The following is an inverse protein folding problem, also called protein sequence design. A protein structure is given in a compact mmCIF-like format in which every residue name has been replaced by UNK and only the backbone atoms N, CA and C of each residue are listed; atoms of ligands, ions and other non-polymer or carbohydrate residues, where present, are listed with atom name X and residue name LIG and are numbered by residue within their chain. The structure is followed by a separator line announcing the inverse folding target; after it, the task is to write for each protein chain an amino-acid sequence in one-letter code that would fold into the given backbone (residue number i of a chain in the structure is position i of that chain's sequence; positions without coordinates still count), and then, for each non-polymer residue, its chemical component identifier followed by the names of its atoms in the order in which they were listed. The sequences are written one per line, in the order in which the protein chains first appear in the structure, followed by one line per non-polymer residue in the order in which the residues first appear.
data_IF_439934941197
#
_entry.id   IF_439934941197
#
_cell.length_a   1.000
_cell.length_b   1.000
_cell.length_c   1.000
_cell.angle_alpha   90.00
_cell.angle_beta   90.00
_cell.angle_gamma   90.00
#
_symmetry.space_group_name_H-M   'P 1'
#
loop_
_entity.id
_entity.type
_entity.pdbx_description
1 polymer ?
#
# COMPACT_ATOMS: atom_id res chain seq x y z
N UNK A 1 -11.44 3.63 3.41
CA UNK A 1 -11.19 2.11 2.88
C UNK A 1 -10.72 1.40 4.58
N UNK A 2 -11.15 0.17 4.54
CA UNK A 2 -10.80 -0.74 6.28
C UNK A 2 -9.24 -0.42 6.22
N UNK A 3 -8.64 -0.50 5.02
CA UNK A 3 -6.93 -0.61 5.04
C UNK A 3 -6.73 0.95 6.05
N UNK A 4 -7.43 2.07 5.33
CA UNK A 4 -6.99 3.56 5.92
C UNK A 4 -7.71 3.70 7.08
N UNK A 5 -9.10 2.63 7.41
CA UNK A 5 -9.53 3.22 8.78
C UNK A 5 -8.59 2.35 10.34
N UNK A 6 -7.82 1.81 9.63
CA UNK A 6 -6.48 0.54 10.59
C UNK A 6 -5.52 1.24 10.34
N UNK A 7 -4.71 2.24 9.57
CA UNK A 7 -3.69 2.45 9.17
C UNK A 7 -2.92 3.03 10.13
N UNK A 8 -3.61 3.24 11.30
CA UNK A 8 -3.10 4.11 12.80
C UNK A 8 -2.82 3.05 13.82
N UNK A 9 -3.10 1.26 13.55
CA UNK A 9 -3.17 0.84 14.32
C UNK A 9 -1.64 0.27 14.78
N UNK A 10 -1.13 0.69 16.39
CA UNK A 10 0.67 0.60 16.06
C UNK A 10 0.54 -1.34 17.22
N UNK A 11 -0.76 -1.79 16.87
CA UNK A 11 0.02 -3.56 16.93
C UNK A 11 0.16 -4.11 15.71
N UNK A 12 1.41 -4.70 15.72
CA UNK A 12 1.96 -5.32 14.84
C UNK A 12 2.20 -6.05 13.95
N UNK A 13 0.98 -7.10 14.56
CA UNK A 13 0.21 -7.49 13.83
C UNK A 13 -0.64 -7.01 12.86
N UNK A 14 -1.88 -6.18 13.13
CA UNK A 14 -2.30 -5.25 12.51
C UNK A 14 -1.96 -4.30 11.39
N UNK A 15 -0.66 -3.48 11.71
CA UNK A 15 0.39 -3.11 11.17
C UNK A 15 0.59 -4.18 10.37
N UNK A 16 1.04 -4.87 10.22
CA UNK A 16 1.74 -5.83 9.29
C UNK A 16 0.34 -6.29 8.34
N UNK A 17 -0.70 -6.79 8.91
CA UNK A 17 -2.16 -7.43 7.88
C UNK A 17 -2.39 -5.91 6.94
N UNK A 18 -2.21 -4.89 7.46
CA UNK A 18 -2.51 -3.58 6.72
C UNK A 18 -1.62 -3.17 5.30
N UNK A 19 -0.29 -3.56 5.60
CA UNK A 19 0.27 -3.09 4.71
C UNK A 19 0.56 -4.44 3.43
N UNK A 20 0.30 -5.56 4.28
CA UNK A 20 0.31 -6.24 3.09
C UNK A 20 -0.94 -6.76 2.44
N UNK A 21 -2.18 -6.17 3.11
CA UNK A 21 -3.81 -6.27 2.01
C UNK A 21 -3.49 -4.65 1.42
N UNK A 22 -2.86 -3.81 1.95
CA UNK A 22 -2.43 -2.75 0.85
C UNK A 22 -1.47 -2.72 -0.68
N UNK A 23 -0.63 -3.76 -0.52
CA UNK A 23 0.49 -3.98 -1.68
C UNK A 23 -0.57 -5.46 -2.52
N UNK A 24 -1.06 -6.58 -1.36
CA UNK A 24 -1.82 -7.28 -2.02
C UNK A 24 -3.14 -6.68 -3.14
N UNK A 25 -3.44 -5.70 -3.20
CA UNK A 25 -4.45 -5.03 -3.55
C UNK A 25 -3.77 -4.44 -5.37
N UNK A 26 -3.04 -3.76 -4.69
CA UNK A 26 -2.19 -2.75 -5.42
C UNK A 26 -1.30 -3.85 -6.77
N UNK A 27 -1.52 -5.02 -6.34
CA UNK A 27 -0.25 -5.43 -7.33
C UNK A 27 -1.48 -6.87 -8.05
N UNK A 28 -3.18 -6.60 -7.97
CA UNK A 28 -3.88 -7.39 -8.39
C UNK A 28 -4.24 -7.02 -9.96
N UNK A 29 -4.06 -5.67 -10.15
CA UNK A 29 -4.16 -4.88 -11.51
C UNK A 29 -4.47 -3.72 -12.07
N UNK A 30 -4.35 -3.03 -13.04
CA UNK A 30 -3.86 -1.60 -13.18
C UNK A 30 -4.73 -0.83 -12.69
N UNK A 31 -6.66 -1.22 -12.38
CA UNK A 31 -7.49 -0.60 -12.27
C UNK A 31 -7.33 -0.15 -10.49
N UNK A 32 -6.47 -0.98 -9.91
CA UNK A 32 -6.67 -1.13 -8.29
C UNK A 32 -5.09 -0.64 -7.90
N UNK A 33 -3.97 -0.92 -8.87
CA UNK A 33 -2.89 -0.12 -9.13
C UNK A 33 -2.79 1.25 -8.52
N UNK A 34 -3.44 1.77 -9.27
CA UNK A 34 -3.28 3.35 -8.77
C UNK A 34 -4.23 3.78 -7.54
N UNK A 35 -5.33 3.03 -7.44
CA UNK A 35 -5.79 3.63 -5.97
C UNK A 35 -5.16 2.76 -5.02
N UNK A 36 -4.64 1.85 -4.85
CA UNK A 36 -3.45 1.56 -4.13
C UNK A 36 -2.18 2.33 -3.47
N UNK A 37 -1.69 2.83 -4.76
CA UNK A 37 -0.38 3.58 -4.86
C UNK A 37 -1.00 5.07 -4.22
N UNK A 38 -1.87 5.37 -4.90
CA UNK A 38 -2.62 7.38 -3.90
C UNK A 38 -2.63 7.06 -2.90
N UNK A 39 -3.50 5.79 -1.91
CA UNK A 39 -3.41 5.34 -0.34
C UNK A 39 -2.36 5.12 -0.21
N UNK A 40 -1.27 4.38 -0.91
CA UNK A 40 0.12 4.32 0.05
C UNK A 40 0.75 5.98 0.17
N UNK A 41 0.87 6.69 -0.71
CA UNK A 41 1.38 8.18 -0.80
C UNK A 41 0.76 8.97 0.10
N UNK A 42 -0.32 8.52 0.02
CA UNK A 42 -1.32 9.52 1.23
C UNK A 42 -0.74 9.22 2.77
N UNK A 43 -0.64 8.08 3.01
CA UNK A 43 0.03 7.44 4.43
C UNK A 43 1.36 7.69 4.46
N UNK A 44 1.94 7.58 3.30
CA UNK A 44 3.59 8.09 3.65
C UNK A 44 3.59 9.55 3.97
N UNK A 45 2.80 10.28 3.61
CA UNK A 45 2.32 11.86 4.36
C UNK A 45 1.96 12.06 6.01
N UNK A 46 1.37 10.84 6.31
CA UNK A 46 0.58 11.07 7.57
C UNK A 46 1.70 11.40 8.69
N UNK A 47 0.79 11.86 10.00
CA UNK A 47 2.14 12.40 10.93
C UNK A 47 1.78 11.03 12.19
N UNK A 48 0.86 10.23 11.82
CA UNK A 48 0.61 8.73 12.52
C UNK A 48 2.29 7.96 11.85
N UNK A 49 2.80 7.54 12.98
CA UNK A 49 4.20 6.89 12.62
C UNK A 49 4.18 5.55 12.18
N UNK A 50 2.39 4.87 12.10
CA UNK A 50 2.24 3.38 12.11
C UNK A 50 2.14 3.75 10.49
N UNK A 51 1.18 4.63 10.22
CA UNK A 51 0.63 4.85 8.78
C UNK A 51 1.29 5.47 7.76
N UNK A 52 2.00 6.08 8.25
CA UNK A 52 3.79 6.90 7.44
C UNK A 52 4.54 5.73 7.10
N UNK A 53 4.79 4.07 7.89
CA UNK A 53 5.58 3.37 7.95
C UNK A 53 4.50 2.42 6.56
N UNK A 54 3.64 1.94 6.82
CA UNK A 54 2.63 1.09 5.85
C UNK A 54 2.83 1.97 4.43
N UNK A 55 2.54 3.38 4.68
CA UNK A 55 2.58 4.26 3.16
C UNK A 55 3.80 4.42 2.55
N UNK A 56 4.97 4.20 3.12
CA UNK A 56 6.35 4.21 2.78
C UNK A 56 6.53 2.56 2.31
N UNK A 57 6.18 1.77 2.77
CA UNK A 57 6.58 0.58 2.47
C UNK A 57 5.99 0.35 1.09
N UNK A 58 4.39 0.40 1.29
CA UNK A 58 3.35 0.09 0.02
C UNK A 58 3.85 0.78 -1.03
N UNK A 59 4.20 2.31 -1.07
CA UNK A 59 4.60 3.26 -2.08
C UNK A 59 5.65 2.83 -2.81
N UNK A 60 6.95 2.36 -2.28
CA UNK A 60 8.25 1.95 -2.74
C UNK A 60 7.98 -0.04 -3.65
N UNK A 61 7.12 -0.55 -2.96
CA UNK A 61 6.92 -1.89 -3.56
C UNK A 61 5.91 -1.38 -5.00
N UNK A 62 4.93 -1.14 -4.64
CA UNK A 62 4.01 -0.70 -6.10
C UNK A 62 4.61 0.30 -6.79
N UNK A 63 5.69 1.18 -6.72
CA UNK A 63 6.51 1.86 -7.80
C UNK A 63 7.56 0.87 -8.12
N UNK A 64 8.13 -0.28 -7.97
CA UNK A 64 9.01 -0.85 -8.32
C UNK A 64 9.12 -1.44 -9.78
N UNK A 65 9.39 -1.10 -10.47
CA UNK A 65 10.10 -1.56 -11.89
C UNK A 65 9.23 -2.60 -11.93
N UNK A 66 10.07 -3.61 -11.38
CA UNK A 66 9.22 -5.33 -11.90
C UNK A 66 7.92 -5.40 -11.21
N UNK A 67 7.64 -4.40 -10.28
CA UNK A 67 5.91 -4.71 -9.86
C UNK A 67 5.42 -4.50 -11.14
N UNK A 68 5.79 -3.12 -11.50
CA UNK A 68 5.07 -2.43 -13.06
C UNK A 68 4.95 -3.05 -14.30
N UNK A 69 5.75 -3.82 -14.63
CA UNK A 69 6.64 -4.58 -15.76
C UNK A 69 5.11 -5.70 -15.15
N UNK A 70 5.12 -6.70 -14.28
CA UNK A 70 4.36 -7.77 -14.09
C UNK A 70 2.91 -7.25 -14.51
N UNK A 71 2.38 -6.32 -13.84
CA UNK A 71 1.33 -5.50 -13.99
C UNK A 71 0.99 -5.29 -15.40
N UNK A 72 1.60 -4.78 -15.84
CA UNK A 72 1.57 -4.65 -17.86
C UNK A 72 1.25 -5.56 -18.28
N UNK A 73 2.36 -6.82 -17.79
CA UNK A 73 1.82 -8.01 -19.04
C UNK A 73 0.75 -8.81 -18.65
N UNK A 74 0.15 -8.79 -17.40
CA UNK A 74 -1.72 -9.01 -17.20
C UNK A 74 -2.53 -8.07 -17.07
N UNK A 75 -2.49 -6.92 -18.10
CA UNK A 75 -3.42 -6.11 -18.83
C UNK A 75 -3.53 -7.06 -20.17
#
# INVERSE_FOLDING_TARGET
SIIEAHAGDGRNFVKKAVNWALRSIGKRSMNLHGAALALAQKLAGSTDKTARWIGKDAARELSDAKTLERLARKG
#
